data_IF_786029300226
#
_entry.id   IF_786029300226
#
_cell.length_a   1.000
_cell.length_b   1.000
_cell.length_c   1.000
_cell.angle_alpha   90.00
_cell.angle_beta   90.00
_cell.angle_gamma   90.00
#
_symmetry.space_group_name_H-M   'P 1'
#
loop_
_entity.id
_entity.type
_entity.pdbx_description
1 polymer ?
#
# COMPACT_ATOMS: atom_id res chain seq x y z
N UNK A 1 13.46 2.89 8.05
CA UNK A 1 13.25 4.44 7.95
C UNK A 1 12.54 4.89 7.03
N UNK A 2 11.61 5.44 6.61
CA UNK A 2 11.05 5.87 5.52
C UNK A 2 10.01 6.93 5.34
N UNK A 3 9.31 7.54 4.97
CA UNK A 3 8.95 9.02 5.74
C UNK A 3 7.31 8.99 6.25
N UNK A 4 6.46 7.34 5.45
CA UNK A 4 5.34 7.23 6.25
C UNK A 4 5.95 6.12 7.32
N UNK A 5 7.08 5.30 7.54
CA UNK A 5 7.35 5.10 8.95
C UNK A 5 7.76 5.32 10.21
N UNK A 6 8.05 6.98 9.85
CA UNK A 6 8.86 8.08 10.78
C UNK A 6 8.06 8.64 11.28
N UNK A 7 6.74 8.98 10.35
CA UNK A 7 5.30 9.92 11.10
C UNK A 7 4.60 9.33 12.01
N UNK A 8 4.18 10.29 12.93
CA UNK A 8 3.63 10.13 14.30
C UNK A 8 1.90 10.90 14.05
N UNK A 9 1.95 11.11 12.86
CA UNK A 9 0.48 12.31 12.83
C UNK A 9 -0.67 11.47 12.12
N UNK A 10 -1.84 11.39 13.21
CA UNK A 10 -3.14 10.86 12.93
C UNK A 10 -4.26 11.63 11.90
N UNK A 11 -5.00 10.51 11.07
CA UNK A 11 -5.71 11.46 10.38
C UNK A 11 -4.90 11.40 8.71
N UNK A 12 -5.91 12.29 8.30
CA UNK A 12 -5.38 12.72 6.55
C UNK A 12 -4.56 13.89 6.38
N UNK A 13 -3.09 13.66 6.60
CA UNK A 13 -2.05 14.61 6.34
C UNK A 13 -1.27 14.47 4.75
N UNK A 14 -0.65 15.45 4.27
CA UNK A 14 0.40 15.45 3.55
C UNK A 14 1.55 14.67 3.76
N UNK A 15 2.58 14.01 3.15
CA UNK A 15 3.80 13.73 3.21
C UNK A 15 5.03 14.37 2.47
N UNK A 16 6.22 14.96 2.74
CA UNK A 16 7.43 14.84 2.07
C UNK A 16 7.67 14.22 0.92
N UNK A 17 8.49 14.00 0.29
CA UNK A 17 9.12 13.71 -0.70
C UNK A 17 10.32 13.05 0.24
N UNK A 18 10.81 11.21 0.21
CA UNK A 18 12.02 10.96 0.46
C UNK A 18 13.05 11.79 0.08
N UNK A 19 14.01 12.01 1.50
CA UNK A 19 15.31 13.11 0.43
C UNK A 19 16.19 11.95 -0.42
N UNK A 20 16.06 10.87 -1.12
CA UNK A 20 16.30 10.16 -1.97
C UNK A 20 16.08 10.55 -3.60
N UNK A 21 15.01 11.06 -3.04
CA UNK A 21 14.03 11.29 -4.66
C UNK A 21 13.53 10.35 -5.32
N UNK A 22 13.04 9.35 -3.89
CA UNK A 22 12.19 8.26 -4.60
C UNK A 22 11.21 8.30 -4.63
N UNK A 23 9.97 7.64 -5.08
CA UNK A 23 8.51 7.65 -4.91
C UNK A 23 7.94 6.68 -3.39
N UNK A 24 7.44 7.32 -2.22
CA UNK A 24 6.94 6.29 -1.58
C UNK A 24 6.38 4.98 -1.95
N UNK A 25 5.73 5.24 -3.23
CA UNK A 25 4.93 3.89 -4.06
C UNK A 25 5.28 3.91 -4.83
N UNK A 26 5.62 2.48 -5.66
CA UNK A 26 5.93 2.21 -6.86
C UNK A 26 5.29 0.86 -7.33
N UNK A 27 4.87 0.90 -8.48
CA UNK A 27 5.06 -0.69 -8.62
C UNK A 27 5.80 -1.87 -8.42
N UNK A 28 4.63 -2.81 -7.93
CA UNK A 28 5.50 -4.37 -7.80
C UNK A 28 6.57 -4.87 -9.27
N UNK A 29 7.28 -5.14 -9.35
CA UNK A 29 8.04 -6.14 -10.57
C UNK A 29 7.84 -7.57 -10.13
N UNK A 30 7.04 -8.11 -9.01
CA UNK A 30 7.48 -9.34 -8.41
C UNK A 30 5.79 -9.93 -8.61
N UNK A 31 4.76 -9.39 -9.14
CA UNK A 31 3.26 -9.92 -9.05
C UNK A 31 3.01 -10.34 -10.46
N UNK A 32 2.91 -11.51 -10.69
CA UNK A 32 1.81 -12.29 -11.66
C UNK A 32 0.16 -12.17 -11.49
N UNK A 33 -0.51 -11.40 -12.41
CA UNK A 33 -1.39 -11.71 -12.07
C UNK A 33 -2.39 -12.95 -13.55
N UNK A 34 -2.50 -13.72 -12.65
CA UNK A 34 -3.48 -14.87 -13.35
C UNK A 34 -5.09 -14.89 -13.70
N UNK A 35 -5.85 -14.29 -14.51
CA UNK A 35 -7.58 -13.91 -14.36
C UNK A 35 -8.63 -15.27 -14.42
N UNK A 36 -7.29 -16.12 -14.47
CA UNK A 36 -8.21 -17.72 -14.49
C UNK A 36 -8.11 -18.57 -13.27
N UNK A 37 -7.23 -17.98 -12.17
CA UNK A 37 -7.16 -18.34 -10.49
C UNK A 37 -8.55 -18.18 -10.09
N UNK A 38 -9.32 -19.32 -9.66
CA UNK A 38 -10.48 -19.22 -8.63
C UNK A 38 -10.06 -18.60 -7.71
N UNK A 39 -10.30 -17.90 -6.73
CA UNK A 39 -10.31 -17.12 -5.09
C UNK A 39 -12.18 -17.22 -4.54
N UNK A 40 -11.99 -17.21 -3.12
CA UNK A 40 -13.12 -17.00 -2.39
C UNK A 40 -13.00 -15.76 -1.44
N UNK A 41 -14.39 -15.45 -1.64
CA UNK A 41 -14.47 -14.25 -1.28
C UNK A 41 -15.67 -14.69 0.48
N UNK A 42 -14.92 -14.29 1.37
CA UNK A 42 -15.78 -14.08 2.69
C UNK A 42 -16.04 -12.36 3.28
N UNK A 43 -17.49 -12.41 3.03
CA UNK A 43 -18.04 -11.18 3.74
C UNK A 43 -18.49 -11.07 5.12
N UNK A 44 -17.52 -10.77 5.55
CA UNK A 44 -17.94 -10.17 7.38
C UNK A 44 -18.32 -9.25 7.90
N UNK A 45 -19.45 -8.16 6.99
CA UNK A 45 -20.05 -7.35 7.16
C UNK A 45 -21.63 -7.86 7.62
N UNK A 46 -22.10 -9.27 7.33
CA UNK A 46 -23.48 -10.19 7.41
C UNK A 46 -23.13 -10.82 8.46
N UNK A 47 -22.27 -11.15 9.15
CA UNK A 47 -22.10 -11.60 10.67
C UNK A 47 -22.76 -11.36 11.99
#
# INVERSE_FOLDING_TARGET
MGVIHDCQETGFHPHEEPLDGTSIYEHCSHVYMNPTVKFDMVDLRRV
#
